data_IF_604004575925
#
_entry.id   IF_604004575925
#
_cell.length_a   1.000
_cell.length_b   1.000
_cell.length_c   1.000
_cell.angle_alpha   90.00
_cell.angle_beta   90.00
_cell.angle_gamma   90.00
#
_symmetry.space_group_name_H-M   'P 1'
#
loop_
_entity.id
_entity.type
_entity.pdbx_description
1 polymer ?
#
# COMPACT_ATOMS: atom_id res chain seq x y z
N UNK A 1 22.66 -6.55 -32.10
CA UNK A 1 22.10 -5.30 -30.65
C UNK A 1 20.82 -5.87 -31.04
N UNK A 2 19.94 -7.33 -30.94
CA UNK A 2 18.87 -7.62 -31.37
C UNK A 2 17.49 -6.81 -30.62
N UNK A 3 16.58 -6.24 -32.21
CA UNK A 3 15.49 -5.40 -31.34
C UNK A 3 14.33 -6.42 -30.78
N UNK A 4 14.61 -6.38 -29.36
CA UNK A 4 13.65 -6.97 -28.28
C UNK A 4 12.02 -6.25 -28.34
N UNK A 5 11.75 -7.14 -29.29
CA UNK A 5 9.96 -6.38 -29.32
C UNK A 5 9.25 -5.72 -27.52
N UNK A 6 9.29 -4.65 -27.81
CA UNK A 6 8.85 -4.28 -26.38
C UNK A 6 7.19 -4.38 -26.39
N UNK A 7 7.09 -6.10 -26.20
CA UNK A 7 5.73 -6.36 -25.26
C UNK A 7 5.53 -6.10 -24.15
N UNK A 8 4.18 -5.35 -24.01
CA UNK A 8 3.41 -5.18 -22.58
C UNK A 8 4.03 -6.07 -21.54
N UNK A 9 4.45 -6.27 -21.11
CA UNK A 9 4.81 -6.92 -19.64
C UNK A 9 3.46 -7.36 -18.98
N UNK A 10 2.89 -8.94 -19.24
CA UNK A 10 1.57 -9.02 -18.61
C UNK A 10 1.76 -10.07 -17.47
N UNK A 11 0.75 -10.12 -16.69
CA UNK A 11 0.90 -10.78 -15.38
C UNK A 11 -1.06 -10.89 -14.77
N UNK A 12 -0.70 -11.49 -13.28
CA UNK A 12 -1.98 -11.79 -13.45
C UNK A 12 -2.27 -11.64 -11.74
N UNK A 13 -3.50 -11.20 -11.24
CA UNK A 13 -4.45 -11.09 -10.39
C UNK A 13 -4.94 -12.18 -9.83
N UNK A 14 -5.32 -12.56 -8.45
CA UNK A 14 -5.58 -13.49 -7.44
C UNK A 14 -7.20 -14.34 -8.24
N UNK A 15 -7.44 -13.54 -9.11
CA UNK A 15 -9.34 -13.83 -9.93
C UNK A 15 -8.56 -14.53 -10.98
N UNK A 16 -7.57 -14.33 -11.77
CA UNK A 16 -7.13 -15.22 -12.75
C UNK A 16 -7.26 -13.74 -13.62
N UNK A 17 -7.42 -12.62 -13.79
CA UNK A 17 -7.00 -11.23 -14.37
C UNK A 17 -6.02 -11.00 -15.18
N UNK A 18 -5.59 -11.01 -16.34
CA UNK A 18 -4.54 -10.24 -16.93
C UNK A 18 -4.55 -8.69 -16.78
N UNK A 19 -3.67 -8.48 -16.15
CA UNK A 19 -3.34 -7.36 -16.41
C UNK A 19 -1.60 -6.61 -16.79
N UNK A 20 -1.94 -5.67 -17.22
CA UNK A 20 -0.30 -4.78 -17.35
C UNK A 20 -0.07 -3.60 -16.32
N UNK A 21 1.41 -3.83 -16.22
CA UNK A 21 2.09 -3.08 -15.05
C UNK A 21 2.62 -1.66 -15.46
N UNK A 22 1.66 -0.53 -15.04
CA UNK A 22 2.48 0.93 -15.53
C UNK A 22 3.93 1.08 -15.09
N UNK A 23 4.48 1.62 -16.16
CA UNK A 23 5.99 1.82 -15.58
C UNK A 23 5.91 3.63 -15.15
N UNK A 24 6.01 3.35 -13.56
CA UNK A 24 5.88 4.54 -12.94
C UNK A 24 7.67 5.59 -13.04
N UNK A 25 8.67 4.87 -13.91
CA UNK A 25 9.52 5.55 -14.20
C UNK A 25 9.42 6.09 -15.67
N UNK A 26 8.70 6.31 -16.46
CA UNK A 26 8.32 6.52 -17.61
C UNK A 26 7.91 8.46 -17.56
N UNK A 27 8.45 9.00 -18.23
CA UNK A 27 8.29 10.77 -18.62
C UNK A 27 6.66 10.79 -18.95
N UNK A 28 6.03 9.84 -19.61
CA UNK A 28 4.56 9.52 -19.81
C UNK A 28 3.38 9.48 -19.06
N UNK A 29 4.43 8.72 -17.48
CA UNK A 29 3.15 8.13 -16.65
C UNK A 29 2.52 9.25 -15.92
N UNK A 30 2.64 10.39 -16.13
CA UNK A 30 2.07 11.39 -15.67
C UNK A 30 1.07 11.74 -15.74
N UNK A 31 1.46 12.23 -17.09
CA UNK A 31 -0.01 12.64 -18.55
C UNK A 31 -1.01 11.57 -18.31
N UNK A 32 -0.56 10.52 -18.11
CA UNK A 32 -1.57 8.87 -18.58
C UNK A 32 -2.17 9.08 -17.02
N UNK A 33 -1.88 9.22 -15.88
CA UNK A 33 -2.65 9.43 -14.47
C UNK A 33 -3.39 10.48 -14.56
N UNK A 34 -2.67 11.48 -14.98
CA UNK A 34 -3.78 12.32 -14.76
C UNK A 34 -5.01 12.55 -15.63
N UNK A 35 -4.88 12.18 -16.86
CA UNK A 35 -6.13 12.10 -17.78
C UNK A 35 -6.86 10.89 -17.13
N UNK A 36 -6.14 10.01 -16.11
CA UNK A 36 -7.10 8.74 -15.45
C UNK A 36 -8.32 9.73 -14.34
N UNK A 37 -6.91 10.31 -13.80
CA UNK A 37 -7.90 10.92 -12.39
C UNK A 37 -8.68 11.76 -12.21
N UNK A 38 -8.21 12.65 -13.78
CA UNK A 38 -9.47 13.74 -14.37
C UNK A 38 -10.59 12.94 -14.74
N UNK A 39 -10.82 11.78 -15.24
CA UNK A 39 -11.96 10.89 -15.43
C UNK A 39 -12.96 10.60 -14.61
N UNK A 40 -11.93 9.91 -13.62
CA UNK A 40 -12.27 9.30 -12.19
C UNK A 40 -13.06 10.31 -11.53
N UNK A 41 -12.50 12.03 -11.16
CA UNK A 41 -13.03 12.87 -10.54
C UNK A 41 -14.72 13.34 -10.74
N UNK A 42 -14.48 12.98 -12.42
CA UNK A 42 -15.82 13.31 -12.79
C UNK A 42 -16.82 12.33 -12.52
N UNK A 43 -16.75 11.08 -12.14
CA UNK A 43 -17.49 9.75 -11.67
C UNK A 43 -17.77 9.97 -10.52
N UNK A 44 -16.73 10.19 -9.76
CA UNK A 44 -16.64 9.87 -8.25
C UNK A 44 -16.39 11.25 -7.74
N UNK A 45 -16.71 11.14 -6.18
CA UNK A 45 -15.73 12.41 -5.61
C UNK A 45 -14.95 11.96 -4.46
N UNK A 46 -13.52 11.81 -4.27
CA UNK A 46 -12.24 11.09 -3.29
C UNK A 46 -11.73 12.11 -2.92
N UNK A 47 -11.52 11.64 -1.68
CA UNK A 47 -10.44 12.79 -1.14
C UNK A 47 -9.25 12.21 -0.60
N UNK A 48 -8.95 10.97 -0.99
CA UNK A 48 -7.14 10.52 -0.83
C UNK A 48 -7.51 9.19 -2.13
N UNK A 49 -6.70 8.51 -2.32
CA UNK A 49 -5.99 6.63 -2.77
C UNK A 49 -5.21 6.04 -1.31
N UNK A 50 -5.97 4.82 -1.26
CA UNK A 50 -5.33 3.73 -1.24
C UNK A 50 -4.61 2.95 -2.04
N UNK A 51 -3.36 2.96 -2.20
CA UNK A 51 -2.48 2.14 -2.96
C UNK A 51 -2.55 0.33 -2.64
N UNK A 52 -2.95 -0.59 -2.88
CA UNK A 52 -3.01 -2.00 -2.46
C UNK A 52 -1.89 -2.27 -3.86
N UNK A 53 -1.05 -3.39 -3.71
CA UNK A 53 0.02 -4.42 -4.09
C UNK A 53 0.81 -3.41 -5.41
N UNK A 54 1.06 -2.10 -4.77
CA UNK A 54 2.11 -1.57 -5.51
C UNK A 54 3.62 -1.95 -5.29
N UNK A 55 3.66 -3.71 -4.47
CA UNK A 55 4.89 -4.08 -4.84
C UNK A 55 5.08 -5.09 -6.20
N UNK A 56 4.80 -4.16 -7.37
CA UNK A 56 3.86 -4.81 -8.76
C UNK A 56 3.78 -6.40 -8.52
N UNK A 57 2.31 -6.78 -7.96
CA UNK A 57 2.02 -8.03 -7.26
C UNK A 57 1.84 -8.95 -8.52
N UNK A 58 1.83 -9.88 -8.48
CA UNK A 58 1.95 -10.93 -9.65
C UNK A 58 1.29 -11.97 -8.95
N UNK A 59 0.26 -13.00 -9.61
CA UNK A 59 -0.13 -14.16 -8.95
C UNK A 59 0.16 -15.43 -9.85
N UNK A 60 0.79 -14.73 -11.15
CA UNK A 60 1.21 -16.37 -11.77
C UNK A 60 1.97 -16.98 -10.98
N UNK A 61 1.68 -18.55 -11.18
CA UNK A 61 2.33 -19.34 -10.93
C UNK A 61 3.32 -20.22 -12.30
N UNK A 62 3.27 -19.68 -13.25
CA UNK A 62 4.17 -20.02 -14.33
C UNK A 62 5.08 -19.17 -14.55
N UNK A 63 6.07 -19.57 -15.05
CA UNK A 63 7.59 -19.55 -15.91
C UNK A 63 6.92 -18.16 -17.07
N UNK A 64 5.61 -17.95 -17.25
CA UNK A 64 5.60 -17.36 -18.18
C UNK A 64 5.18 -15.62 -18.07
N UNK A 65 5.61 -15.03 -16.83
CA UNK A 65 5.61 -13.72 -17.09
C UNK A 65 6.35 -13.40 -18.67
N UNK A 66 6.20 -13.12 -19.65
CA UNK A 66 6.72 -13.26 -21.32
C UNK A 66 7.98 -12.21 -21.33
N UNK A 67 8.71 -12.18 -20.66
CA UNK A 67 10.08 -11.61 -20.79
C UNK A 67 10.43 -12.69 -21.43
N UNK A 68 10.95 -11.76 -22.80
CA UNK A 68 11.54 -12.45 -24.03
C UNK A 68 13.06 -12.09 -23.53
N UNK A 69 13.72 -12.59 -22.45
CA UNK A 69 15.06 -12.36 -21.70
C UNK A 69 15.58 -13.17 -21.17
N UNK A 70 16.65 -12.80 -20.38
CA UNK A 70 17.50 -14.03 -19.78
C UNK A 70 17.42 -14.16 -18.57
N UNK A 71 16.59 -15.20 -18.15
CA UNK A 71 15.96 -15.58 -16.66
C UNK A 71 17.05 -15.47 -15.59
N UNK A 72 18.28 -15.51 -15.77
CA UNK A 72 19.42 -15.12 -15.05
C UNK A 72 19.45 -14.03 -13.77
N UNK A 73 18.63 -13.00 -14.07
CA UNK A 73 18.35 -11.91 -13.12
C UNK A 73 17.80 -12.15 -12.28
N UNK A 74 16.86 -13.66 -12.33
CA UNK A 74 15.74 -14.16 -11.35
C UNK A 74 16.33 -14.71 -10.43
N UNK A 75 17.56 -15.65 -10.42
CA UNK A 75 18.28 -16.16 -9.81
C UNK A 75 18.89 -15.59 -8.85
N UNK A 76 19.17 -15.92 -7.70
CA UNK A 76 19.78 -15.31 -6.68
C UNK A 76 20.52 -16.34 -5.40
N UNK A 77 22.36 -16.88 -6.00
CA UNK A 77 23.01 -17.49 -5.28
C UNK A 77 22.90 -17.51 -3.99
N UNK A 78 23.32 -15.65 -3.30
CA UNK A 78 23.32 -15.31 -2.29
C UNK A 78 22.30 -15.22 -1.44
N UNK A 79 21.27 -15.10 -1.75
CA UNK A 79 19.68 -14.92 -0.96
C UNK A 79 18.93 -16.04 -0.58
N UNK A 80 18.74 -16.04 0.53
CA UNK A 80 17.19 -17.13 1.14
C UNK A 80 16.22 -17.39 -0.19
N UNK A 81 15.99 -16.93 -0.96
CA UNK A 81 15.13 -16.57 -2.35
C UNK A 81 15.77 -17.39 -3.31
N UNK A 82 15.41 -18.29 -3.84
CA UNK A 82 16.01 -19.06 -5.03
C UNK A 82 15.62 -18.05 -6.04
N UNK A 83 14.40 -17.53 -6.10
CA UNK A 83 14.10 -16.76 -7.43
C UNK A 83 13.84 -15.39 -6.84
N UNK A 84 13.57 -14.28 -7.12
CA UNK A 84 13.56 -12.87 -7.27
C UNK A 84 12.12 -12.20 -7.61
N UNK A 85 11.74 -13.36 -8.77
CA UNK A 85 10.03 -13.09 -9.75
C UNK A 85 9.06 -13.56 -8.84
N UNK A 86 9.12 -14.34 -7.56
CA UNK A 86 8.28 -14.52 -7.04
C UNK A 86 7.45 -14.01 -6.59
N UNK A 87 5.87 -13.81 -6.97
CA UNK A 87 4.91 -12.85 -6.23
C UNK A 87 5.06 -11.41 -7.26
N UNK A 88 6.46 -11.15 -8.25
CA UNK A 88 6.11 -10.02 -9.11
C UNK A 88 6.39 -10.37 -10.22
N UNK A 89 6.98 -9.04 -10.84
CA UNK A 89 7.33 -9.13 -12.38
C UNK A 89 9.05 -9.96 -12.12
N UNK A 90 9.31 -10.43 -13.79
CA UNK A 90 10.39 -10.77 -13.66
C UNK A 90 11.27 -9.87 -13.89
N UNK A 91 12.68 -10.15 -13.02
CA UNK A 91 13.84 -9.10 -12.58
C UNK A 91 14.68 -8.65 -13.89
N UNK A 92 14.71 -9.46 -14.99
CA UNK A 92 14.89 -8.84 -16.43
C UNK A 92 13.76 -7.85 -17.23
N UNK A 93 12.38 -7.53 -16.79
CA UNK A 93 11.57 -6.78 -16.95
C UNK A 93 11.77 -4.99 -17.24
N UNK A 94 12.04 -4.66 -18.65
CA UNK A 94 13.27 -3.71 -19.03
C UNK A 94 11.98 -2.27 -18.56
N UNK A 95 12.13 -1.11 -17.91
CA UNK A 95 11.61 0.31 -17.90
C UNK A 95 11.86 0.86 -18.81
N UNK A 96 11.35 1.67 -18.90
CA UNK A 96 11.60 3.23 -20.23
C UNK A 96 12.63 3.63 -20.46
N UNK A 97 13.42 3.76 -18.87
CA UNK A 97 14.68 4.06 -18.97
C UNK A 97 15.88 3.22 -19.26
N UNK A 98 15.44 2.09 -19.85
CA UNK A 98 16.41 0.86 -20.10
C UNK A 98 17.39 0.44 -18.93
N UNK A 99 16.30 0.33 -17.51
CA UNK A 99 16.89 -0.05 -16.23
C UNK A 99 16.57 -1.76 -16.16
N UNK A 100 16.60 -2.35 -15.85
CA UNK A 100 16.25 -3.67 -15.76
C UNK A 100 15.30 -3.60 -14.29
N UNK A 101 13.98 -4.06 -14.14
CA UNK A 101 13.29 -4.46 -12.60
C UNK A 101 14.21 -4.92 -11.64
N UNK A 102 14.82 -5.28 -11.45
CA UNK A 102 15.92 -5.85 -10.37
C UNK A 102 16.49 -4.62 -10.18
N UNK A 103 16.88 -3.67 -10.60
CA UNK A 103 17.15 -2.70 -9.39
C UNK A 103 15.96 -1.39 -9.22
N UNK A 104 15.17 -1.58 -9.84
CA UNK A 104 13.80 -0.81 -9.17
C UNK A 104 12.96 -1.30 -8.74
N UNK A 105 12.73 -2.30 -8.39
CA UNK A 105 11.97 -3.01 -7.97
C UNK A 105 11.09 -2.78 -6.50
N UNK A 106 12.64 -2.43 -5.47
CA UNK A 106 11.45 -1.76 -4.52
C UNK A 106 11.91 -0.65 -4.25
N UNK A 107 12.03 0.20 -5.11
CA UNK A 107 11.41 1.93 -5.21
C UNK A 107 10.16 2.17 -6.09
N UNK A 108 9.58 1.31 -7.10
CA UNK A 108 8.42 0.74 -7.25
C UNK A 108 6.86 1.51 -6.67
N UNK A 109 6.78 1.17 -5.81
CA UNK A 109 5.68 1.58 -4.88
C UNK A 109 5.77 3.26 -4.34
N UNK A 110 7.37 3.71 -4.28
CA UNK A 110 7.24 4.48 -3.48
C UNK A 110 7.42 5.69 -5.08
N UNK A 111 7.67 4.79 -5.99
CA UNK A 111 8.14 5.92 -7.83
C UNK A 111 6.28 6.10 -8.22
N UNK A 112 5.68 5.09 -7.48
CA UNK A 112 4.28 4.88 -7.98
C UNK A 112 3.23 6.33 -6.97
N UNK A 113 3.69 6.12 -6.02
CA UNK A 113 2.87 7.59 -4.87
C UNK A 113 3.61 8.83 -5.25
N UNK A 114 4.71 8.92 -5.93
CA UNK A 114 4.98 10.19 -6.16
C UNK A 114 4.71 10.73 -7.39
N UNK A 115 4.47 9.62 -8.48
CA UNK A 115 3.35 9.81 -9.93
C UNK A 115 2.02 10.16 -9.37
N UNK A 116 1.59 9.47 -8.33
CA UNK A 116 0.25 9.72 -8.26
C UNK A 116 0.21 11.22 -7.66
N UNK A 117 1.00 11.68 -6.45
CA UNK A 117 1.03 12.78 -6.03
C UNK A 117 0.86 14.16 -6.78
N UNK A 118 2.00 14.06 -7.79
CA UNK A 118 2.37 15.07 -8.87
C UNK A 118 1.21 15.09 -10.00
N UNK A 119 0.41 14.05 -10.06
CA UNK A 119 -0.74 14.28 -10.98
C UNK A 119 -2.02 14.42 -10.50
N UNK A 120 -2.33 14.34 -9.08
CA UNK A 120 -3.30 15.15 -8.62
C UNK A 120 -3.23 16.28 -8.48
N UNK A 121 -2.02 17.28 -8.72
CA UNK A 121 -1.37 18.48 -8.22
C UNK A 121 -2.53 19.51 -9.49
N UNK A 122 -3.19 18.79 -10.97
CA UNK A 122 -3.80 19.84 -11.59
C UNK A 122 -5.33 19.38 -11.91
N UNK A 123 -5.85 18.94 -10.70
CA UNK A 123 -6.80 18.35 -10.64
C UNK A 123 -7.72 19.05 -9.58
N UNK A 124 -9.12 20.15 -9.94
CA UNK A 124 -9.60 21.21 -9.02
C UNK A 124 -9.22 21.11 -8.11
N UNK A 125 -10.48 20.02 -7.28
CA UNK A 125 -10.72 18.68 -6.44
C UNK A 125 -9.39 18.96 -5.19
N UNK A 126 -8.13 18.45 -5.74
CA UNK A 126 -6.83 18.43 -5.31
C UNK A 126 -6.39 19.44 -4.83
N UNK A 127 -6.34 20.97 -5.84
CA UNK A 127 -5.58 22.38 -5.93
C UNK A 127 -5.65 22.73 -4.66
N UNK A 128 -4.99 23.12 -3.86
CA UNK A 128 -4.64 23.89 -2.45
C UNK A 128 -4.87 22.94 -1.28
N UNK A 129 -5.26 21.46 -1.57
CA UNK A 129 -5.67 20.62 -0.05
C UNK A 129 -4.80 19.61 -0.16
N UNK A 130 -4.39 19.66 0.89
CA UNK A 130 -3.84 17.91 1.62
C UNK A 130 -4.29 17.00 1.14
N UNK A 131 -3.52 16.22 0.53
CA UNK A 131 -4.18 15.11 -0.57
C UNK A 131 -3.67 13.96 0.56
N UNK A 132 -4.78 12.77 1.11
CA UNK A 132 -4.33 11.82 1.55
C UNK A 132 -3.93 10.89 0.46
N UNK A 133 -2.98 10.21 0.91
CA UNK A 133 -2.16 9.03 0.03
C UNK A 133 -1.82 7.77 1.30
N UNK A 134 -2.22 6.43 1.09
CA UNK A 134 -1.52 5.41 1.84
C UNK A 134 -1.23 4.50 1.10
N UNK A 135 -0.12 3.98 1.40
CA UNK A 135 0.89 2.74 0.57
C UNK A 135 1.00 1.98 1.23
N UNK A 136 0.86 0.85 0.51
CA UNK A 136 1.02 -0.79 1.21
C UNK A 136 3.25 -1.23 0.85
N UNK A 137 3.62 -0.47 -0.71
CA UNK A 137 4.97 -0.75 -0.71
C UNK A 137 5.92 0.82 -0.64
N UNK A 138 6.52 0.65 0.07
CA UNK A 138 7.04 2.06 0.89
C UNK A 138 8.91 1.79 0.53
N UNK A 139 9.34 3.04 0.19
CA UNK A 139 11.39 3.04 0.29
C UNK A 139 11.49 4.09 1.47
N UNK A 140 12.88 4.10 1.81
CA UNK A 140 13.17 5.39 2.35
C UNK A 140 12.55 6.71 1.81
N UNK A 141 12.29 7.75 2.38
CA UNK A 141 11.69 8.68 2.15
C UNK A 141 9.66 8.75 1.67
N UNK A 142 9.51 7.50 1.86
CA UNK A 142 8.09 7.16 1.31
C UNK A 142 6.84 8.50 2.07
N UNK A 143 7.58 8.62 3.98
CA UNK A 143 6.44 9.36 4.93
C UNK A 143 6.39 10.72 4.70
N UNK A 144 7.40 11.41 3.50
CA UNK A 144 7.06 12.69 3.10
C UNK A 144 5.62 12.72 2.38
N UNK A 145 5.50 11.75 1.89
CA UNK A 145 4.52 11.67 0.74
C UNK A 145 3.73 11.14 1.05
N UNK A 146 3.36 9.85 1.78
CA UNK A 146 2.38 9.05 2.04
C UNK A 146 2.22 8.51 3.30
N UNK A 147 0.91 8.10 3.83
CA UNK A 147 0.92 7.35 5.39
C UNK A 147 1.76 5.80 4.53
N UNK A 148 1.05 4.89 5.44
CA UNK A 148 2.03 3.55 5.27
C UNK A 148 0.16 2.62 5.92
N UNK A 149 -0.96 2.00 5.34
CA UNK A 149 -1.22 0.75 5.73
C UNK A 149 -0.87 -0.35 5.55
N UNK A 150 0.10 -0.97 6.86
CA UNK A 150 1.40 -1.96 7.30
C UNK A 150 0.77 -3.13 6.90
N UNK A 151 -0.23 -3.58 5.81
CA UNK A 151 -0.83 -4.61 5.37
C UNK A 151 -1.92 -5.59 5.51
N UNK A 152 -1.98 -6.46 4.96
CA UNK A 152 -2.67 -7.65 5.13
C UNK A 152 -2.23 -8.78 6.39
N UNK A 153 -2.82 -8.60 7.80
CA UNK A 153 -2.35 -9.47 9.30
C UNK A 153 -3.65 -10.26 9.25
N UNK A 154 -3.60 -11.29 9.93
CA UNK A 154 -4.14 -12.33 10.59
C UNK A 154 -5.01 -11.88 11.86
N UNK A 155 -6.21 -12.11 12.25
CA UNK A 155 -7.15 -12.01 13.20
C UNK A 155 -6.00 -12.10 14.55
N UNK A 156 -5.01 -12.61 14.73
CA UNK A 156 -4.51 -13.36 16.00
C UNK A 156 -4.13 -11.92 17.25
N UNK A 157 -3.19 -12.94 18.37
CA UNK A 157 -2.89 -12.05 19.39
C UNK A 157 -1.14 -11.77 18.90
N UNK A 158 -1.20 -12.78 18.43
CA UNK A 158 0.46 -12.59 18.17
C UNK A 158 0.62 -11.42 16.42
N UNK A 159 -0.81 -11.03 15.65
CA UNK A 159 -0.97 -10.08 14.89
C UNK A 159 -0.39 -8.53 15.67
N UNK A 160 -1.62 -8.73 17.02
CA UNK A 160 -1.56 -7.68 17.38
C UNK A 160 -0.36 -7.00 17.81
N UNK A 161 0.56 -8.30 18.72
CA UNK A 161 1.78 -7.91 19.39
C UNK A 161 2.54 -7.44 17.94
N UNK A 162 2.70 -8.19 17.08
CA UNK A 162 3.70 -7.34 15.82
C UNK A 162 2.77 -6.07 15.27
N UNK A 163 1.91 -6.08 15.42
CA UNK A 163 1.28 -4.58 14.85
C UNK A 163 1.58 -3.34 15.55
N UNK A 164 1.78 -3.44 17.04
CA UNK A 164 2.55 -2.42 17.45
C UNK A 164 4.11 -2.45 17.07
N UNK A 165 4.83 -3.39 17.22
CA UNK A 165 6.22 -3.59 16.55
C UNK A 165 6.16 -2.69 15.05
N UNK A 166 5.68 -3.15 14.47
CA UNK A 166 5.42 -2.28 13.11
C UNK A 166 5.47 -0.95 12.73
N UNK A 167 4.41 -0.41 13.88
CA UNK A 167 3.91 0.81 13.73
C UNK A 167 5.35 1.81 14.47
N UNK A 168 5.67 1.32 15.76
CA UNK A 168 6.79 2.05 16.32
C UNK A 168 7.98 1.93 15.12
N UNK A 169 8.30 0.67 14.44
CA UNK A 169 9.49 0.69 13.17
C UNK A 169 9.27 1.75 12.19
N UNK A 170 7.79 1.51 11.52
CA UNK A 170 7.92 2.82 10.38
C UNK A 170 7.63 4.33 11.36
N UNK A 171 7.76 4.14 12.38
CA UNK A 171 7.40 5.76 13.31
C UNK A 171 9.08 5.68 12.80
N UNK A 172 10.17 5.36 13.28
CA UNK A 172 11.80 4.97 13.24
C UNK A 172 12.47 5.02 11.43
N UNK A 173 11.28 4.81 10.36
CA UNK A 173 11.60 5.19 9.28
C UNK A 173 10.98 6.12 8.72
N UNK A 174 10.64 6.95 9.29
CA UNK A 174 9.74 8.50 9.31
C UNK A 174 8.59 8.36 8.27
N UNK A 175 7.76 7.31 9.18
CA UNK A 175 6.50 7.49 8.95
C UNK A 175 5.23 7.54 9.55
N UNK A 176 5.53 8.39 10.00
CA UNK A 176 4.59 8.46 11.51
C UNK A 176 3.37 8.11 11.47
N UNK A 177 2.47 8.30 10.32
CA UNK A 177 1.12 8.18 9.79
C UNK A 177 0.63 6.49 9.51
N UNK A 178 1.45 5.35 10.18
CA UNK A 178 1.36 4.29 10.12
C UNK A 178 0.22 3.73 10.82
N UNK A 179 -0.64 2.50 10.21
CA UNK A 179 -1.68 2.05 10.84
C UNK A 179 -1.53 0.76 10.31
N UNK A 180 -2.53 -0.19 11.43
CA UNK A 180 -2.68 -1.77 10.60
C UNK A 180 -4.15 -1.96 11.19
N UNK A 181 -4.56 -2.66 10.01
CA UNK A 181 -6.11 -2.79 10.15
C UNK A 181 -7.22 -4.02 11.65
N UNK A 182 -7.36 -2.75 12.21
CA UNK A 182 -7.88 -3.26 13.64
C UNK A 182 -8.82 -4.25 13.18
N UNK A 183 -8.22 -5.61 14.59
CA UNK A 183 -8.71 -7.17 15.04
C UNK A 183 -8.50 -7.93 13.33
N UNK A 184 -7.83 -8.07 12.70
CA UNK A 184 -7.19 -8.33 11.97
C UNK A 184 -7.75 -8.37 10.42
N UNK A 185 -7.26 -8.65 9.32
CA UNK A 185 -7.94 -8.25 7.39
C UNK A 185 -8.89 -9.70 7.63
N UNK A 186 -8.39 -11.18 8.36
CA UNK A 186 -8.29 -12.18 7.80
C UNK A 186 -8.71 -13.02 9.06
N UNK A 187 -9.56 -14.66 9.14
CA UNK A 187 -9.67 -15.21 10.23
C UNK A 187 -10.72 -14.92 11.00
N UNK A 188 -11.45 -15.65 11.89
CA UNK A 188 -12.22 -15.54 12.43
C UNK A 188 -12.65 -14.44 13.62
N UNK A 189 -13.76 -13.98 14.07
CA UNK A 189 -13.56 -12.74 15.06
C UNK A 189 -13.89 -13.22 16.41
N UNK A 190 -12.21 -12.97 17.00
CA UNK A 190 -12.25 -13.24 18.63
C UNK A 190 -13.08 -11.93 19.13
N UNK A 191 -13.99 -11.82 19.71
CA UNK A 191 -14.72 -10.95 20.10
C UNK A 191 -13.73 -10.24 21.55
N UNK A 192 -12.80 -11.27 22.35
CA UNK A 192 -11.76 -10.92 23.18
C UNK A 192 -10.56 -9.74 22.49
N UNK A 193 -10.09 -10.71 21.73
CA UNK A 193 -9.01 -9.53 20.63
C UNK A 193 -9.26 -8.45 19.99
N UNK A 194 -10.39 -8.57 19.24
CA UNK A 194 -11.02 -7.28 18.94
C UNK A 194 -11.35 -6.32 19.43
N UNK A 195 -11.60 -6.53 20.95
CA UNK A 195 -11.86 -5.76 21.97
C UNK A 195 -10.72 -5.12 22.48
N UNK A 196 -9.80 -5.59 22.81
CA UNK A 196 -8.02 -5.46 23.03
C UNK A 196 -7.49 -4.52 21.89
N UNK A 197 -7.58 -5.00 21.10
CA UNK A 197 -7.23 -4.11 19.76
C UNK A 197 -7.64 -3.13 19.32
N UNK A 198 -8.64 -2.79 19.93
CA UNK A 198 -10.00 -1.64 19.86
C UNK A 198 -9.38 -0.78 20.54
N UNK A 199 -9.08 -1.12 22.00
CA UNK A 199 -8.25 -0.30 23.17
C UNK A 199 -6.99 0.23 22.53
N UNK A 200 -6.26 -0.38 21.84
CA UNK A 200 -5.08 -0.03 21.36
C UNK A 200 -5.58 0.97 20.03
N UNK A 201 -6.27 0.25 19.41
CA UNK A 201 -6.91 1.39 18.00
C UNK A 201 -6.77 2.48 18.51
N UNK A 202 -7.42 3.42 19.80
CA UNK A 202 -7.04 4.78 19.64
C UNK A 202 -5.81 5.49 19.65
N UNK A 203 -4.87 4.66 19.93
CA UNK A 203 -3.24 5.44 19.97
C UNK A 203 -2.50 5.05 18.62
N UNK A 204 -2.82 3.99 17.73
CA UNK A 204 -2.23 3.58 16.19
C UNK A 204 -2.34 5.47 15.52
N UNK A 205 -1.47 5.91 15.10
CA UNK A 205 -1.55 7.50 13.86
C UNK A 205 -2.37 6.87 12.80
N UNK A 206 -2.46 5.93 11.80
CA UNK A 206 -4.01 5.85 11.10
C UNK A 206 -4.76 4.86 11.95
N UNK A 207 -5.69 4.94 11.93
CA UNK A 207 -7.23 4.09 12.89
C UNK A 207 -7.49 3.71 11.44
N UNK A 208 -7.76 2.13 11.38
CA UNK A 208 -8.26 1.93 10.58
C UNK A 208 -8.89 0.30 10.26
N UNK A 209 -9.98 0.26 10.07
CA UNK A 209 -10.30 -1.65 10.11
C UNK A 209 -10.93 -1.89 8.19
N UNK A 210 -10.22 -3.20 8.16
CA UNK A 210 -10.30 -3.54 6.69
C UNK A 210 -10.39 -4.97 7.11
N UNK A 211 -11.54 -5.86 6.11
CA UNK A 211 -11.54 -6.99 6.24
C UNK A 211 -11.62 -7.21 4.43
N UNK A 212 -10.69 -8.47 4.11
CA UNK A 212 -10.75 -9.36 2.87
C UNK A 212 -12.37 -9.52 2.33
N UNK A 213 -12.88 -10.45 3.60
CA UNK A 213 -14.04 -10.57 2.86
C UNK A 213 -15.71 -10.01 3.50
N UNK A 214 -15.20 -8.50 3.47
CA UNK A 214 -16.22 -7.78 3.55
C UNK A 214 -17.20 -7.30 4.71
N UNK A 215 -16.52 -8.44 5.90
CA UNK A 215 -16.96 -8.34 7.13
C UNK A 215 -17.07 -7.05 7.76
N UNK A 216 -18.16 -6.66 8.22
CA UNK A 216 -18.25 -5.16 9.31
C UNK A 216 -17.97 -5.60 10.69
N UNK A 217 -17.15 -5.46 11.12
CA UNK A 217 -17.08 -5.80 12.41
C UNK A 217 -18.26 -5.32 13.83
N UNK A 218 -18.62 -4.05 13.61
CA UNK A 218 -19.07 -3.77 14.73
C UNK A 218 -20.66 -4.08 14.14
N UNK A 219 -21.49 -3.64 13.06
CA UNK A 219 -22.94 -3.78 13.10
C UNK A 219 -23.78 -4.88 13.77
N UNK A 220 -23.24 -6.09 14.13
CA UNK A 220 -23.32 -7.44 14.44
C UNK A 220 -22.89 -7.98 15.93
N UNK A 221 -21.98 -7.41 16.36
CA UNK A 221 -21.84 -7.27 17.59
C UNK A 221 -21.75 -6.27 18.65
N UNK A 222 -22.80 -5.70 19.89
CA UNK A 222 -22.86 -4.91 20.37
C UNK A 222 -22.19 -4.58 21.54
N UNK A 223 -21.50 -5.90 22.01
CA UNK A 223 -20.11 -5.26 23.00
C UNK A 223 -18.96 -4.85 21.91
N UNK A 224 -18.50 -5.26 20.60
CA UNK A 224 -18.04 -4.77 19.80
C UNK A 224 -18.31 -2.89 19.47
N UNK A 225 -19.28 -2.66 19.62
CA UNK A 225 -19.77 -1.51 19.03
C UNK A 225 -19.73 -0.89 20.03
N UNK A 226 -19.85 -1.11 21.71
CA UNK A 226 -19.66 -0.12 22.41
C UNK A 226 -18.13 0.06 23.08
N UNK A 227 -17.55 -1.23 22.68
CA UNK A 227 -15.84 -0.53 22.67
C UNK A 227 -15.13 0.54 22.01
N UNK A 228 -16.16 0.27 20.26
CA UNK A 228 -15.27 0.86 19.51
C UNK A 228 -15.90 2.32 19.61
N UNK A 229 -16.95 2.66 20.02
CA UNK A 229 -17.48 4.11 20.69
C UNK A 229 -16.94 4.57 21.18
N UNK A 230 -16.22 4.17 22.72
CA UNK A 230 -15.63 4.86 23.71
C UNK A 230 -14.33 4.63 23.07
N UNK A 231 -13.55 4.16 22.28
CA UNK A 231 -12.58 4.08 21.84
C UNK A 231 -11.87 5.13 20.67
N UNK A 232 -13.07 5.04 20.19
CA UNK A 232 -13.21 5.89 18.65
C UNK A 232 -13.01 7.61 19.73
N UNK A 233 -14.36 7.54 20.50
CA UNK A 233 -14.61 8.82 21.45
C UNK A 233 -13.56 9.57 22.28
N UNK A 234 -13.08 8.20 22.88
CA UNK A 234 -11.22 8.90 23.30
C UNK A 234 -10.32 9.29 22.44
N UNK A 235 -10.34 8.82 21.28
CA UNK A 235 -9.56 8.87 20.44
C UNK A 235 -9.82 10.60 19.64
N UNK A 236 -11.02 11.04 19.68
CA UNK A 236 -11.50 11.82 18.91
C UNK A 236 -11.33 13.27 19.85
N UNK A 237 -11.28 13.31 21.57
CA UNK A 237 -10.88 13.76 22.15
C UNK A 237 -9.53 14.01 22.31
N UNK A 238 -8.67 13.68 21.83
CA UNK A 238 -7.12 13.63 21.28
C UNK A 238 -6.37 13.81 20.17
N UNK A 239 -7.53 14.48 19.51
CA UNK A 239 -6.78 14.65 18.34
C UNK A 239 -6.15 16.09 17.86
N UNK A 240 -6.61 16.85 18.97
CA UNK A 240 -5.94 17.92 19.02
C UNK A 240 -4.53 18.07 19.34
N UNK A 241 -4.46 16.97 20.12
CA UNK A 241 -2.74 16.65 20.32
C UNK A 241 -2.34 15.61 19.65
N UNK A 242 -2.70 14.51 18.47
CA UNK A 242 -2.31 13.88 17.32
C UNK A 242 -1.70 14.53 16.69
N UNK A 243 -2.65 15.86 16.47
CA UNK A 243 -2.43 16.62 15.30
C UNK A 243 -1.18 17.41 15.37
N UNK A 244 -0.99 17.75 16.96
CA UNK A 244 0.34 18.94 17.09
C UNK A 244 1.45 17.71 17.41
N UNK A 245 1.32 16.23 17.43
CA UNK A 245 2.52 15.49 17.52
C UNK A 245 2.86 14.88 15.71
N UNK A 246 1.75 15.60 14.77
CA UNK A 246 2.00 15.50 13.30
C UNK A 246 2.48 16.59 12.86
N UNK A 247 2.25 17.75 13.46
CA UNK A 247 2.99 19.33 13.04
C UNK A 247 4.73 19.01 13.06
N UNK A 248 5.10 18.68 14.66
CA UNK A 248 5.87 18.64 14.89
C UNK A 248 7.07 17.39 14.32
N UNK A 249 6.33 15.96 14.00
CA UNK A 249 7.12 15.42 12.77
C UNK A 249 7.14 15.30 11.39
N UNK A 250 6.70 16.53 11.10
CA UNK A 250 6.75 17.18 9.42
C UNK A 250 7.42 18.38 9.76
N UNK A 251 8.20 18.94 10.61
CA UNK A 251 9.43 20.39 11.07
C UNK A 251 10.73 19.41 10.92
#
# INVERSE_FOLDING_TARGET
MSNLSRKLITGFLPNGIEVTYPDFFSDQITSWLQKNFRKLSRMFKFDGLFFQRNTPVNFSTSKETTCSGNNDMNESSYLLWNNLSIGTLNMAAMHSNNVPHLFLHNIYGYKNTLQVKSSLDNISHFVRRRKFLSSASTFIGSGTYSSSWGGLVSGSWKSLKQSIIQILDFSLFGMPLTGIPVCGTSGVIDIELCSRWLQYAAFQPLLLTHRIDGSELFLHNPRLASVARNMIGLRYSLLPYLYTLFYYSAK
#
